data_IF_365032133884
#
_entry.id   IF_365032133884
#
_cell.length_a   1.000
_cell.length_b   1.000
_cell.length_c   1.000
_cell.angle_alpha   90.00
_cell.angle_beta   90.00
_cell.angle_gamma   90.00
#
_symmetry.space_group_name_H-M   'P 1'
#
loop_
_entity.id
_entity.type
_entity.pdbx_description
1 polymer ?
#
# COMPACT_ATOMS: atom_id res chain seq x y z
N UNK A 1 14.36 16.65 -17.74
CA UNK A 1 13.19 16.01 -18.17
C UNK A 1 12.18 15.64 -17.41
N UNK A 2 10.93 15.68 -18.25
CA UNK A 2 9.79 15.20 -17.01
C UNK A 2 9.48 14.04 -17.16
N UNK A 3 10.09 12.72 -16.34
CA UNK A 3 10.23 11.18 -16.82
C UNK A 3 8.58 11.03 -16.20
N UNK A 4 8.13 11.08 -15.83
CA UNK A 4 6.20 10.92 -15.58
C UNK A 4 5.88 11.15 -16.64
N UNK A 5 5.99 12.62 -17.20
CA UNK A 5 5.09 12.91 -18.70
C UNK A 5 5.59 12.07 -19.41
N UNK A 6 6.98 11.81 -19.64
CA UNK A 6 7.55 11.22 -20.77
C UNK A 6 7.09 9.72 -20.70
N UNK A 7 6.66 9.04 -19.63
CA UNK A 7 6.18 7.62 -19.59
C UNK A 7 4.81 7.37 -19.46
N UNK A 8 3.91 8.41 -19.07
CA UNK A 8 2.74 8.57 -19.47
C UNK A 8 2.00 8.64 -20.97
N UNK A 9 2.37 9.43 -21.78
CA UNK A 9 2.15 10.28 -23.31
C UNK A 9 3.14 8.52 -23.47
N UNK A 10 4.02 7.52 -23.10
CA UNK A 10 4.29 6.29 -24.17
C UNK A 10 3.60 5.55 -23.66
N UNK A 11 2.44 5.76 -22.39
CA UNK A 11 1.93 4.67 -22.15
C UNK A 11 2.35 3.39 -21.42
N UNK A 12 3.83 3.72 -20.63
CA UNK A 12 4.62 2.86 -19.71
C UNK A 12 4.44 3.55 -18.70
N UNK A 13 4.14 2.39 -17.41
CA UNK A 13 3.94 2.15 -16.18
C UNK A 13 4.79 2.08 -15.38
N UNK A 14 6.05 3.44 -15.88
CA UNK A 14 7.32 3.16 -15.03
C UNK A 14 6.81 4.50 -13.93
N UNK A 15 7.22 4.31 -12.59
CA UNK A 15 6.98 5.52 -11.36
C UNK A 15 8.27 5.49 -11.18
N UNK A 16 8.96 7.20 -10.60
CA UNK A 16 10.44 7.66 -10.14
C UNK A 16 10.06 7.35 -8.74
N UNK A 17 10.51 6.32 -8.19
CA UNK A 17 10.43 6.31 -6.52
C UNK A 17 11.24 7.27 -5.62
N UNK A 18 12.79 7.49 -6.13
CA UNK A 18 13.77 7.99 -5.91
C UNK A 18 14.62 9.07 -6.47
N UNK A 19 15.08 9.87 -6.01
CA UNK A 19 15.94 10.69 -7.00
C UNK A 19 17.08 11.29 -6.45
N UNK A 20 18.36 10.99 -6.67
CA UNK A 20 19.31 11.38 -5.97
C UNK A 20 20.31 12.65 -7.13
N UNK A 21 20.17 14.06 -6.77
CA UNK A 21 21.15 15.04 -7.60
C UNK A 21 21.89 15.31 -6.72
N UNK A 22 23.10 15.60 -7.53
CA UNK A 22 24.14 16.01 -6.41
C UNK A 22 24.79 15.15 -5.52
N UNK A 23 24.61 13.73 -5.01
CA UNK A 23 24.41 13.23 -4.35
C UNK A 23 23.58 12.99 -3.16
N UNK A 24 22.60 14.19 -3.54
CA UNK A 24 21.53 13.89 -1.99
C UNK A 24 20.56 13.69 -2.55
N UNK A 25 19.84 12.58 -1.73
CA UNK A 25 18.48 12.09 -2.06
C UNK A 25 17.32 13.19 -1.76
N UNK A 26 16.72 13.16 -2.88
CA UNK A 26 15.45 14.50 -3.13
C UNK A 26 14.20 13.22 -2.83
N UNK A 27 13.05 13.88 -2.24
CA UNK A 27 11.79 13.78 -2.40
C UNK A 27 10.86 14.20 -3.92
N UNK A 28 10.81 13.19 -4.22
CA UNK A 28 10.23 13.19 -5.79
C UNK A 28 8.94 13.61 -5.65
N UNK A 29 8.73 15.08 -6.36
CA UNK A 29 7.61 15.35 -7.14
C UNK A 29 7.30 15.64 -8.16
N UNK A 30 5.50 16.02 -8.01
CA UNK A 30 5.10 16.08 -9.75
C UNK A 30 5.96 16.59 -11.41
N UNK A 31 6.63 17.39 -10.52
CA UNK A 31 7.34 18.17 -11.65
C UNK A 31 8.97 18.18 -11.71
N UNK A 32 9.44 17.24 -11.08
CA UNK A 32 10.94 16.90 -10.81
C UNK A 32 11.39 16.47 -12.22
N UNK A 33 12.42 18.01 -12.38
CA UNK A 33 13.73 17.85 -13.58
C UNK A 33 14.50 16.94 -13.87
N UNK A 34 14.65 15.72 -13.77
CA UNK A 34 15.70 15.21 -14.01
C UNK A 34 17.30 15.85 -14.90
N UNK A 35 18.22 15.71 -14.60
CA UNK A 35 19.30 16.04 -15.85
C UNK A 35 20.65 14.90 -15.80
N UNK A 36 21.07 14.86 -16.54
CA UNK A 36 22.49 14.00 -16.95
C UNK A 36 22.98 14.12 -15.47
N UNK A 37 23.17 13.12 -15.17
CA UNK A 37 23.97 12.49 -13.76
C UNK A 37 23.30 12.50 -12.66
N UNK A 38 22.10 12.77 -12.91
CA UNK A 38 21.20 12.11 -12.09
C UNK A 38 21.01 10.98 -11.46
N UNK A 39 20.76 9.80 -10.38
CA UNK A 39 20.80 8.73 -10.63
C UNK A 39 19.10 8.80 -10.11
N UNK A 40 18.19 7.44 -10.76
CA UNK A 40 16.88 7.46 -10.38
C UNK A 40 16.92 5.87 -10.37
N UNK A 41 15.40 5.77 -9.34
CA UNK A 41 15.07 4.36 -9.13
C UNK A 41 13.93 4.72 -9.60
N UNK A 42 13.70 3.85 -10.52
CA UNK A 42 12.34 3.39 -11.32
C UNK A 42 11.96 2.29 -10.68
N UNK A 43 10.57 2.12 -10.30
CA UNK A 43 9.60 1.00 -10.48
C UNK A 43 8.79 0.90 -11.27
N UNK A 44 8.63 -0.04 -11.63
CA UNK A 44 7.22 -0.93 -12.71
C UNK A 44 7.53 -2.39 -13.28
N UNK A 45 6.79 -2.46 -14.11
CA UNK A 45 7.05 -3.79 -14.91
C UNK A 45 8.20 -4.31 -15.66
N UNK A 46 8.79 -5.36 -15.20
CA UNK A 46 10.25 -5.29 -15.64
C UNK A 46 10.50 -5.38 -17.41
N UNK A 47 9.44 -5.64 -17.92
CA UNK A 47 9.33 -5.34 -19.40
C UNK A 47 9.57 -4.26 -19.78
N UNK A 48 8.93 -3.07 -19.20
CA UNK A 48 8.79 -1.45 -19.26
C UNK A 48 10.51 -0.94 -19.02
N UNK A 49 10.99 -2.19 -17.90
CA UNK A 49 12.30 -1.08 -17.19
C UNK A 49 13.48 -1.62 -18.33
N UNK A 50 13.87 -2.79 -18.34
CA UNK A 50 14.19 -3.11 -19.33
C UNK A 50 14.40 -2.66 -21.11
N UNK A 51 13.33 -2.09 -21.66
CA UNK A 51 14.07 -1.15 -22.67
C UNK A 51 14.37 0.18 -22.58
N UNK A 52 14.54 0.77 -21.56
CA UNK A 52 14.77 2.10 -21.07
C UNK A 52 16.24 2.22 -20.59
N UNK A 53 17.24 1.38 -20.26
CA UNK A 53 18.52 1.36 -20.06
C UNK A 53 19.22 2.22 -21.22
N UNK A 54 18.85 2.00 -22.39
CA UNK A 54 19.13 2.73 -23.83
C UNK A 54 19.29 4.05 -23.71
N UNK A 55 18.43 4.82 -23.07
CA UNK A 55 18.34 6.49 -23.14
C UNK A 55 18.31 7.05 -21.56
N UNK A 56 17.61 6.10 -20.53
CA UNK A 56 18.00 6.75 -19.13
C UNK A 56 19.66 6.54 -18.72
N UNK A 57 20.11 5.36 -19.18
CA UNK A 57 21.55 5.27 -18.40
C UNK A 57 21.54 3.76 -17.91
N UNK A 58 23.00 3.28 -17.40
CA UNK A 58 23.07 1.81 -17.50
C UNK A 58 22.76 1.42 -15.87
N UNK A 59 22.15 0.51 -15.33
CA UNK A 59 22.07 0.31 -13.72
C UNK A 59 23.01 0.25 -12.82
N UNK A 60 23.05 1.44 -12.10
CA UNK A 60 23.94 1.52 -11.10
C UNK A 60 23.32 0.22 -9.51
N UNK A 61 24.26 0.13 -8.76
CA UNK A 61 24.01 -1.03 -7.50
C UNK A 61 24.18 0.12 -6.34
N UNK A 62 23.33 0.36 -5.69
CA UNK A 62 23.25 1.67 -4.60
C UNK A 62 22.60 1.25 -3.75
N UNK A 63 22.45 0.58 -2.92
CA UNK A 63 21.99 0.05 -1.45
C UNK A 63 20.85 0.88 -0.93
N UNK A 64 21.83 2.48 -0.86
CA UNK A 64 20.66 3.39 -0.27
C UNK A 64 20.13 4.00 -0.83
N UNK A 65 20.35 4.06 -2.48
CA UNK A 65 19.13 4.51 -3.19
C UNK A 65 17.99 3.48 -3.28
N UNK A 66 17.99 2.23 -3.38
CA UNK A 66 17.03 0.90 -3.05
C UNK A 66 16.65 1.25 -1.48
N UNK A 67 17.03 1.48 -0.54
CA UNK A 67 16.58 1.51 1.18
C UNK A 67 15.45 2.06 1.18
N UNK A 68 14.35 2.23 0.84
CA UNK A 68 13.42 3.10 0.95
C UNK A 68 11.67 1.88 1.74
N UNK A 69 10.85 2.65 2.60
CA UNK A 69 10.60 1.67 3.09
C UNK A 69 8.83 1.47 2.60
N UNK A 70 8.61 0.39 1.58
CA UNK A 70 7.58 -0.10 0.92
C UNK A 70 6.65 -0.32 2.00
N UNK A 71 5.56 0.24 2.51
CA UNK A 71 4.42 -0.43 3.32
C UNK A 71 3.54 -0.99 2.71
N UNK A 72 2.97 -2.36 2.94
CA UNK A 72 2.11 -3.09 2.55
C UNK A 72 0.38 -2.49 3.52
N UNK A 73 -0.38 -2.46 3.06
CA UNK A 73 -1.52 -2.38 3.58
C UNK A 73 -2.91 -2.94 3.01
N UNK A 74 -3.20 -3.81 3.66
CA UNK A 74 -4.83 -4.27 3.38
C UNK A 74 -5.85 -3.56 3.62
N UNK A 75 -6.52 -3.27 2.47
CA UNK A 75 -7.50 -2.23 2.45
C UNK A 75 -9.03 -3.06 1.79
N UNK A 76 -9.80 -2.72 2.62
CA UNK A 76 -11.30 -3.50 2.27
C UNK A 76 -11.95 -2.09 1.77
N UNK A 77 -12.66 -2.83 0.65
CA UNK A 77 -13.38 -2.06 -0.56
C UNK A 77 -14.76 -1.94 -0.33
N UNK A 78 -14.65 -0.71 0.36
CA UNK A 78 -16.23 -0.07 0.59
C UNK A 78 -16.48 1.13 -0.42
N UNK A 79 -15.89 1.33 -0.83
CA UNK A 79 -16.08 2.72 -2.09
C UNK A 79 -17.03 2.43 -3.37
N UNK A 80 -18.43 2.44 -3.61
CA UNK A 80 -18.62 2.54 -4.53
C UNK A 80 -18.59 3.03 -6.02
N UNK A 81 -17.55 3.70 -5.87
CA UNK A 81 -16.47 4.23 -6.88
C UNK A 81 -15.43 3.46 -7.82
N UNK A 82 -15.19 2.05 -6.62
CA UNK A 82 -14.18 1.54 -7.39
C UNK A 82 -15.01 -0.31 -7.45
N UNK A 83 -15.55 -0.27 -6.44
CA UNK A 83 -16.52 -1.72 -6.63
C UNK A 83 -17.16 -1.73 -7.97
N UNK A 84 -16.76 -3.15 -8.63
CA UNK A 84 -17.29 -3.40 -9.83
C UNK A 84 -16.66 -2.84 -11.05
N UNK A 85 -15.80 -2.24 -11.03
CA UNK A 85 -14.60 -2.08 -11.70
C UNK A 85 -13.37 -2.89 -11.61
N UNK A 86 -12.70 -2.98 -13.20
CA UNK A 86 -11.56 -3.60 -13.10
C UNK A 86 -10.55 -3.36 -12.74
N UNK A 87 -9.23 -4.30 -12.30
CA UNK A 87 -8.14 -3.92 -11.78
C UNK A 87 -7.49 -3.20 -12.89
N UNK A 88 -7.31 -3.09 -14.42
CA UNK A 88 -6.65 -2.06 -15.37
C UNK A 88 -7.51 -0.75 -15.02
N UNK A 89 -8.86 -0.86 -15.18
CA UNK A 89 -9.51 0.61 -14.28
C UNK A 89 -9.11 1.39 -12.92
N UNK A 90 -9.36 0.82 -11.74
CA UNK A 90 -8.47 1.14 -10.07
C UNK A 90 -6.62 1.60 -11.43
N UNK A 91 -6.14 0.82 -11.60
CA UNK A 91 -4.95 1.44 -11.51
C UNK A 91 -5.17 2.55 -12.00
N UNK A 92 -5.43 2.88 -13.20
CA UNK A 92 -5.14 3.99 -13.73
C UNK A 92 -5.79 5.48 -13.18
N UNK A 93 -6.66 5.00 -12.13
CA UNK A 93 -6.70 6.18 -11.34
C UNK A 93 -5.62 7.01 -10.63
N UNK A 94 -5.87 8.44 -10.56
CA UNK A 94 -4.69 9.39 -9.97
C UNK A 94 -3.85 8.72 -8.70
N UNK A 95 -4.83 8.40 -8.13
CA UNK A 95 -4.95 8.19 -6.45
C UNK A 95 -4.23 6.48 -6.61
N UNK A 96 -3.80 5.85 -7.45
CA UNK A 96 -2.92 4.40 -7.42
C UNK A 96 -1.91 4.89 -8.24
N UNK A 97 -1.30 5.84 -8.49
CA UNK A 97 0.20 6.50 -8.32
C UNK A 97 1.12 6.18 -7.68
N UNK A 98 1.87 5.33 -8.29
CA UNK A 98 3.03 5.25 -7.05
C UNK A 98 2.56 3.80 -6.44
N UNK A 99 1.29 3.23 -6.17
CA UNK A 99 0.74 2.11 -5.76
C UNK A 99 0.59 0.93 -6.56
N UNK A 100 1.17 -0.27 -6.06
CA UNK A 100 0.98 -1.42 -6.71
C UNK A 100 -0.32 -2.27 -6.02
N UNK A 101 -0.96 -2.93 -6.66
CA UNK A 101 -1.89 -4.06 -6.11
C UNK A 101 -1.25 -5.31 -6.38
N UNK A 102 -0.82 -5.93 -4.79
CA UNK A 102 -0.42 -7.38 -4.92
C UNK A 102 -1.39 -8.77 -5.26
N UNK A 103 -2.26 -8.48 -3.81
CA UNK A 103 -2.83 -9.48 -3.72
C UNK A 103 -4.54 -9.07 -4.00
N UNK A 104 -5.87 -9.85 -4.09
CA UNK A 104 -6.94 -9.68 -3.84
C UNK A 104 -7.13 -10.89 -3.12
N UNK A 105 -8.16 -10.63 -2.39
CA UNK A 105 -8.72 -11.37 -1.20
C UNK A 105 -10.37 -11.77 -1.08
N UNK A 106 -11.24 -12.64 -1.53
CA UNK A 106 -12.61 -12.63 -1.54
C UNK A 106 -13.49 -13.60 -0.34
N UNK A 107 -14.05 -12.89 0.42
CA UNK A 107 -14.23 -13.92 1.67
C UNK A 107 -13.03 -15.21 1.88
N UNK A 108 -11.94 -14.31 2.06
CA UNK A 108 -10.82 -15.46 2.36
C UNK A 108 -9.63 -15.90 1.11
N UNK A 109 -10.74 -16.19 0.26
CA UNK A 109 -9.96 -16.93 -0.98
C UNK A 109 -9.47 -15.52 -1.77
N UNK A 110 -8.08 -16.18 -2.27
CA UNK A 110 -6.94 -15.53 -3.13
C UNK A 110 -7.74 -15.53 -4.36
N UNK A 111 -8.09 -14.46 -5.30
CA UNK A 111 -8.11 -14.16 -6.69
C UNK A 111 -6.64 -13.73 -7.38
N UNK A 112 -6.73 -14.77 -8.61
CA UNK A 112 -5.58 -13.68 -9.22
C UNK A 112 -5.95 -12.25 -9.91
N UNK A 113 -5.01 -11.48 -9.69
CA UNK A 113 -4.84 -10.24 -9.87
C UNK A 113 -4.57 -9.70 -11.50
N UNK A 114 -5.13 -9.71 -12.50
CA UNK A 114 -5.73 -9.56 -13.63
C UNK A 114 -6.52 -8.32 -14.25
N UNK A 115 -5.57 -8.00 -15.13
CA UNK A 115 -6.27 -6.68 -15.74
C UNK A 115 -7.33 -6.55 -15.83
N UNK A 116 -8.26 -7.78 -16.10
CA UNK A 116 -9.91 -8.30 -16.31
C UNK A 116 -10.16 -8.45 -15.11
N UNK A 117 -9.45 -8.57 -14.06
CA UNK A 117 -10.20 -8.84 -12.56
C UNK A 117 -11.37 -8.35 -12.15
N UNK A 118 -12.33 -8.38 -12.25
CA UNK A 118 -12.93 -7.22 -11.41
C UNK A 118 -12.82 -6.71 -9.69
N UNK A 119 -13.10 -6.09 -9.33
CA UNK A 119 -12.99 -5.80 -7.86
C UNK A 119 -14.18 -5.65 -7.30
N UNK A 120 -15.06 -6.31 -6.21
CA UNK A 120 -15.86 -6.12 -5.67
C UNK A 120 -16.15 -5.39 -4.52
N UNK A 121 -17.30 -5.08 -3.66
CA UNK A 121 -17.35 -4.20 -2.64
C UNK A 121 -17.17 -5.61 -1.78
N UNK A 122 -16.58 -5.23 -0.52
CA UNK A 122 -15.79 -6.13 0.94
C UNK A 122 -14.70 -7.09 0.29
N UNK A 123 -14.40 -6.88 -0.74
CA UNK A 123 -13.07 -7.64 -1.37
C UNK A 123 -11.76 -6.88 -0.46
N UNK A 124 -10.98 -7.99 0.19
CA UNK A 124 -9.90 -7.12 0.68
C UNK A 124 -8.40 -7.25 -0.33
N UNK A 125 -7.95 -5.58 -0.73
CA UNK A 125 -6.57 -5.79 -1.80
C UNK A 125 -5.93 -5.55 -0.99
N UNK A 126 -4.62 -6.24 -0.92
CA UNK A 126 -3.30 -5.52 -0.65
C UNK A 126 -2.45 -4.87 -1.26
N UNK A 127 -2.37 -3.48 -1.14
CA UNK A 127 -1.61 -2.47 -1.86
C UNK A 127 -0.09 -2.42 -1.22
N UNK A 128 0.74 -2.31 -2.05
CA UNK A 128 2.45 -1.89 -1.95
C UNK A 128 2.89 -0.53 -2.45
N UNK A 129 3.19 -0.06 -1.67
CA UNK A 129 3.82 1.41 -2.08
C UNK A 129 4.84 2.35 -0.84
N UNK A 130 4.70 3.35 -0.97
CA UNK A 130 5.57 4.33 -0.37
C UNK A 130 4.35 4.55 0.95
N UNK A 131 4.78 4.95 1.99
CA UNK A 131 3.59 5.19 3.46
C UNK A 131 2.52 5.98 3.02
N UNK A 132 2.75 7.65 2.60
CA UNK A 132 2.13 8.29 1.95
C UNK A 132 1.13 8.20 1.10
N UNK A 133 1.34 7.18 -0.42
CA UNK A 133 0.94 7.32 -1.05
C UNK A 133 -0.25 5.83 -1.11
N UNK A 134 0.35 4.68 -0.47
CA UNK A 134 -0.23 4.11 0.00
C UNK A 134 -2.07 4.02 1.11
N UNK A 135 -1.51 5.27 2.23
CA UNK A 135 -2.49 5.88 2.65
C UNK A 135 -3.47 7.06 2.07
N UNK A 136 -2.88 7.41 0.89
CA UNK A 136 -3.66 8.42 0.38
C UNK A 136 -4.63 7.52 -0.86
N UNK A 137 -4.14 6.39 -1.32
CA UNK A 137 -4.64 4.92 -2.06
C UNK A 137 -5.92 4.74 -1.43
N UNK A 138 -5.53 4.42 -0.23
CA UNK A 138 -6.26 3.48 1.33
C UNK A 138 -7.43 4.04 1.14
N UNK A 139 -7.71 5.84 1.43
CA UNK A 139 -8.81 6.20 1.41
C UNK A 139 -9.45 6.68 0.67
N UNK A 140 -9.25 6.43 -0.44
CA UNK A 140 -9.81 6.32 -1.81
C UNK A 140 -10.47 4.88 -2.02
N UNK A 141 -9.94 4.22 -1.60
CA UNK A 141 -10.23 2.17 -1.99
C UNK A 141 -11.67 2.05 -1.45
N UNK A 142 -11.13 2.18 0.02
CA UNK A 142 -12.45 1.92 1.15
C UNK A 142 -11.73 2.11 2.84
N UNK A 143 -11.78 1.06 3.50
CA UNK A 143 -11.59 0.76 4.89
C UNK A 143 -10.31 0.10 5.45
N UNK A 144 -9.02 0.75 5.85
CA UNK A 144 -7.77 0.33 5.79
C UNK A 144 -8.01 -0.84 7.27
N UNK A 145 -8.05 -2.17 6.77
CA UNK A 145 -7.78 -3.05 7.93
C UNK A 145 -6.24 -3.14 8.78
N UNK A 146 -5.80 -2.53 9.46
CA UNK A 146 -4.42 -2.53 10.07
C UNK A 146 -4.80 -3.03 11.48
N UNK A 147 -4.24 -4.70 10.90
CA UNK A 147 -4.35 -5.72 12.29
C UNK A 147 -3.58 -4.93 13.39
N UNK A 148 -4.17 -4.41 14.06
CA UNK A 148 -3.72 -4.41 15.75
C UNK A 148 -3.85 -6.17 16.31
N UNK A 149 -1.89 -5.78 15.65
CA UNK A 149 -1.47 -7.36 16.57
C UNK A 149 -1.91 -6.88 18.72
N UNK A 150 -2.19 -6.27 19.20
CA UNK A 150 -2.27 -5.18 20.39
C UNK A 150 -3.89 -5.91 20.41
N UNK A 151 -3.04 -6.91 21.51
CA UNK A 151 -4.44 -7.62 22.39
C UNK A 151 -4.61 -6.47 23.11
N UNK A 152 -5.79 -5.94 23.25
CA UNK A 152 -6.07 -5.00 23.96
C UNK A 152 -6.81 -5.29 25.08
N UNK A 153 -5.27 -5.87 25.82
CA UNK A 153 -4.72 -6.29 27.40
C UNK A 153 -5.45 -4.91 28.28
N UNK A 154 -6.18 -4.36 27.97
CA UNK A 154 -6.97 -3.23 28.90
C UNK A 154 -8.22 -3.91 29.20
N UNK A 155 -9.14 -4.32 28.25
CA UNK A 155 -10.13 -4.80 28.44
C UNK A 155 -10.24 -6.23 29.00
N UNK A 156 -9.07 -7.09 28.68
CA UNK A 156 -8.85 -8.45 29.05
C UNK A 156 -8.36 -7.95 30.99
N UNK A 157 -7.62 -7.28 30.94
CA UNK A 157 -7.47 -7.09 32.79
C UNK A 157 -8.29 -6.54 33.42
N UNK A 158 -9.59 -5.41 32.62
CA UNK A 158 -10.84 -5.21 33.13
C UNK A 158 -12.03 -6.24 33.47
N UNK A 159 -11.98 -6.99 32.75
CA UNK A 159 -12.59 -8.26 32.93
C UNK A 159 -12.40 -9.12 33.78
N UNK A 160 -10.98 -9.37 34.13
CA UNK A 160 -10.77 -10.58 34.95
C UNK A 160 -10.85 -9.20 36.28
N UNK A 161 -10.89 -8.20 36.43
CA UNK A 161 -10.98 -7.34 37.34
C UNK A 161 -12.52 -7.17 38.18
N UNK A 162 -13.09 -6.92 36.98
CA UNK A 162 -14.38 -7.01 37.45
C UNK A 162 -15.51 -8.21 37.71
N UNK A 163 -14.93 -9.42 36.90
CA UNK A 163 -15.28 -10.57 37.05
C UNK A 163 -15.12 -11.73 38.74
N UNK A 164 -14.05 -11.37 38.84
CA UNK A 164 -13.19 -11.44 40.18
C UNK A 164 -14.03 -10.28 41.23
N UNK A 165 -13.98 -9.16 41.18
CA UNK A 165 -15.16 -8.55 42.07
C UNK A 165 -16.21 -8.89 42.07
N UNK A 166 -17.09 -9.44 41.42
CA UNK A 166 -18.57 -9.83 41.44
C UNK A 166 -18.65 -11.21 41.91
N UNK A 167 -17.50 -12.48 41.74
CA UNK A 167 -16.74 -13.51 41.96
C UNK A 167 -17.16 -13.43 43.72
N UNK A 168 -15.80 -12.14 44.09
CA UNK A 168 -15.82 -12.40 45.17
C UNK A 168 -17.20 -11.73 46.38
N UNK A 169 -18.32 -11.45 45.23
CA UNK A 169 -19.48 -10.45 46.17
C UNK A 169 -20.62 -11.52 45.93
N UNK A 170 -20.43 -12.94 45.48
CA UNK A 170 -21.76 -13.79 45.68
C UNK A 170 -21.37 -14.94 46.34
N UNK A 171 -20.07 -14.44 47.42
CA UNK A 171 -20.13 -16.05 48.16
C UNK A 171 -20.54 -15.49 50.15
N UNK A 172 -21.54 -14.62 50.32
CA UNK A 172 -22.26 -14.52 51.41
C UNK A 172 -23.56 -14.31 51.00
N UNK A 173 -24.80 -15.13 50.26
CA UNK A 173 -26.02 -14.72 50.27
C UNK A 173 -26.22 -16.14 50.77
N UNK A 174 -26.64 -16.77 52.04
CA UNK A 174 -27.28 -18.03 52.56
C UNK A 174 -26.15 -18.91 52.76
N UNK A 175 -26.16 -19.36 54.09
CA UNK A 175 -25.25 -20.01 54.81
C UNK A 175 -26.07 -21.83 54.58
N UNK A 176 -25.79 -22.32 53.42
CA UNK A 176 -26.49 -23.71 53.53
C UNK A 176 -24.66 -24.12 53.24
N UNK A 177 -24.58 -25.56 53.65
CA UNK A 177 -23.54 -26.39 53.72
C UNK A 177 -23.09 -26.55 52.72
#
# INVERSE_FOLDING_TARGET
IDLEVYFRQHDKRLFVERLRKSGVVVEVSMNIQIEPGDEVVLSGRREYIIGEESWIGPEVQDAQLLDFPAEKLPVTITRKTVAGKTVAVIRREKFMHGVSIRSIKRTGISIPVLAQTVVDAGDVIEVVGTRQEVEAAAKRLGYIDRPTNQTDMIFVGLGILVGGLFGALSVHIGGIP
#
